data_IF_044492947121
#
_entry.id   IF_044492947121
#
_cell.length_a   1.000
_cell.length_b   1.000
_cell.length_c   1.000
_cell.angle_alpha   90.00
_cell.angle_beta   90.00
_cell.angle_gamma   90.00
#
_symmetry.space_group_name_H-M   'P 1'
#
loop_
_entity.id
_entity.type
_entity.pdbx_description
1 polymer ?
#
# COMPACT_ATOMS: atom_id res chain seq x y z
N UNK A 1 -0.96 21.75 -2.83
CA UNK A 1 -2.05 22.21 -3.70
C UNK A 1 -2.90 20.72 -3.23
N UNK A 2 -4.56 20.66 -2.68
CA UNK A 2 -5.38 20.21 -2.46
C UNK A 2 -5.15 18.93 -3.29
N UNK A 3 -5.44 17.81 -2.66
CA UNK A 3 -5.76 16.08 -3.17
C UNK A 3 -6.96 16.14 -4.24
N UNK A 4 -6.90 15.87 -5.16
CA UNK A 4 -8.24 15.46 -6.05
C UNK A 4 -8.61 14.15 -5.35
N UNK A 5 -9.92 14.76 -5.54
CA UNK A 5 -11.32 13.38 -5.12
C UNK A 5 -11.67 12.55 -6.65
N UNK A 6 -12.28 11.22 -6.34
CA UNK A 6 -12.75 11.16 -7.52
C UNK A 6 -13.86 12.37 -8.32
N UNK A 7 -14.50 13.39 -7.63
CA UNK A 7 -15.50 13.82 -7.88
C UNK A 7 -14.93 14.91 -9.13
N UNK A 8 -13.59 15.09 -9.03
CA UNK A 8 -12.66 15.91 -9.85
C UNK A 8 -12.16 15.15 -11.24
N UNK A 9 -12.19 13.66 -11.52
CA UNK A 9 -11.93 12.71 -12.56
C UNK A 9 -13.07 12.64 -13.17
N UNK A 10 -13.55 12.84 -14.76
CA UNK A 10 -14.06 12.27 -15.74
C UNK A 10 -14.48 10.73 -15.65
N UNK A 11 -15.78 10.20 -15.21
CA UNK A 11 -16.38 8.66 -15.05
C UNK A 11 -15.57 8.12 -15.88
N UNK A 12 -15.69 8.31 -16.95
CA UNK A 12 -14.49 7.26 -17.90
C UNK A 12 -13.35 7.15 -17.50
N UNK A 13 -12.53 7.89 -17.04
CA UNK A 13 -11.25 7.89 -16.91
C UNK A 13 -10.98 7.16 -15.48
N UNK A 14 -11.81 7.41 -14.67
CA UNK A 14 -12.05 6.32 -13.53
C UNK A 14 -12.09 5.11 -13.71
N UNK A 15 -12.88 4.35 -14.58
CA UNK A 15 -13.07 3.48 -15.22
C UNK A 15 -11.76 2.82 -15.56
N UNK A 16 -11.37 3.72 -16.60
CA UNK A 16 -10.27 3.34 -16.99
C UNK A 16 -8.87 2.83 -16.03
N UNK A 17 -8.79 3.44 -15.22
CA UNK A 17 -8.07 3.26 -13.82
C UNK A 17 -8.96 2.04 -13.06
N UNK A 18 -9.63 1.84 -12.72
CA UNK A 18 -10.29 0.91 -12.56
C UNK A 18 -9.80 -0.85 -13.14
N UNK A 19 -10.12 -0.38 -14.34
CA UNK A 19 -9.72 -1.70 -15.17
C UNK A 19 -8.08 -1.92 -15.24
N UNK A 20 -7.25 -0.47 -15.11
CA UNK A 20 -5.29 -0.94 -14.71
C UNK A 20 -5.62 -1.57 -13.49
N UNK A 21 -6.13 -0.87 -12.72
CA UNK A 21 -5.87 -1.05 -11.10
C UNK A 21 -6.03 -2.85 -10.47
N UNK A 22 -7.29 -3.30 -11.95
CA UNK A 22 -7.50 -4.21 -11.61
C UNK A 22 -6.94 -5.80 -12.81
N UNK A 23 -6.22 -5.12 -13.66
CA UNK A 23 -5.21 -5.65 -14.20
C UNK A 23 -6.17 -6.31 -15.45
N UNK A 24 -7.14 -5.74 -15.87
CA UNK A 24 -8.11 -6.00 -17.04
C UNK A 24 -7.26 -5.44 -17.95
N UNK A 25 -6.34 -3.97 -18.31
CA UNK A 25 -5.65 -3.25 -19.01
C UNK A 25 -4.12 -3.17 -18.78
N UNK A 26 -3.24 -3.38 -19.70
CA UNK A 26 -1.97 -3.09 -19.24
C UNK A 26 -1.69 -1.74 -19.09
N UNK A 27 -0.68 -0.61 -17.83
CA UNK A 27 -0.01 0.18 -17.60
C UNK A 27 0.00 1.50 -19.39
N UNK A 28 0.35 0.58 -20.19
CA UNK A 28 0.41 1.28 -21.91
C UNK A 28 -0.64 1.45 -22.44
N UNK A 29 -1.69 0.58 -22.07
CA UNK A 29 -3.11 0.60 -22.58
C UNK A 29 -3.95 2.04 -21.96
N UNK A 30 -3.65 2.13 -20.32
CA UNK A 30 -4.42 2.85 -19.60
C UNK A 30 -3.47 4.27 -20.26
N UNK A 31 -1.87 4.44 -20.65
CA UNK A 31 -1.54 6.03 -20.48
C UNK A 31 -2.59 6.47 -21.99
N UNK A 32 -2.48 5.57 -23.09
CA UNK A 32 -3.11 5.79 -24.25
C UNK A 32 -4.24 6.23 -24.18
N UNK A 33 -5.03 5.63 -23.45
CA UNK A 33 -6.47 5.97 -23.36
C UNK A 33 -6.43 6.73 -22.64
N UNK A 34 -6.26 7.19 -21.43
CA UNK A 34 -5.80 8.26 -20.69
C UNK A 34 -5.43 10.02 -21.30
N UNK A 35 -4.71 9.59 -22.62
CA UNK A 35 -4.33 10.86 -23.30
C UNK A 35 -5.45 11.54 -23.61
N UNK A 36 -6.49 11.12 -23.59
CA UNK A 36 -7.56 12.01 -24.29
C UNK A 36 -7.98 13.32 -23.27
N UNK A 37 -7.82 12.95 -21.83
CA UNK A 37 -7.62 13.54 -20.51
C UNK A 37 -6.84 14.50 -20.32
N UNK A 38 -5.53 14.62 -21.24
CA UNK A 38 -4.22 15.20 -21.13
C UNK A 38 -5.03 16.59 -21.68
N UNK A 39 -5.47 17.47 -21.05
CA UNK A 39 -5.09 18.92 -20.88
C UNK A 39 -4.73 19.98 -20.33
N UNK A 40 -4.27 21.05 -21.11
CA UNK A 40 -3.43 22.26 -20.14
C UNK A 40 -2.24 21.49 -20.02
N UNK A 41 -1.31 20.67 -20.34
CA UNK A 41 -0.03 20.63 -20.09
C UNK A 41 0.20 19.51 -19.25
N UNK A 42 -1.10 18.86 -18.52
CA UNK A 42 -1.01 17.50 -18.14
C UNK A 42 -1.06 16.23 -19.10
N UNK A 43 0.25 15.61 -18.64
CA UNK A 43 0.52 14.11 -19.36
C UNK A 43 -0.17 13.20 -18.70
N UNK A 44 -0.52 11.78 -19.28
CA UNK A 44 -1.33 10.76 -18.62
C UNK A 44 -0.79 10.03 -17.64
N UNK A 45 0.96 10.37 -18.05
CA UNK A 45 1.45 9.57 -16.22
C UNK A 45 1.60 10.69 -15.17
N UNK A 46 1.25 12.39 -15.72
CA UNK A 46 0.64 13.05 -14.54
C UNK A 46 -0.81 12.66 -13.91
N UNK A 47 -1.95 12.48 -14.68
CA UNK A 47 -2.27 11.66 -14.17
C UNK A 47 -3.22 10.68 -13.53
N UNK A 48 -2.03 9.69 -14.36
CA UNK A 48 -2.20 8.10 -13.40
C UNK A 48 -1.36 8.36 -12.05
N UNK A 49 -0.40 9.27 -12.10
CA UNK A 49 0.10 9.42 -10.64
C UNK A 49 -0.84 10.38 -9.46
N UNK A 50 -1.72 11.63 -10.20
CA UNK A 50 -2.93 11.96 -9.09
C UNK A 50 -3.86 10.78 -8.69
N UNK A 51 -4.97 9.61 -9.69
CA UNK A 51 -5.58 8.92 -9.06
C UNK A 51 -4.63 7.52 -8.40
N UNK A 52 -3.08 7.70 -8.45
CA UNK A 52 -2.62 6.04 -7.71
C UNK A 52 -3.19 6.14 -6.02
N UNK A 53 -3.12 5.50 -5.49
CA UNK A 53 -2.87 5.29 -3.97
C UNK A 53 -1.81 5.85 -3.38
N UNK A 54 -1.71 7.40 -2.77
CA UNK A 54 -0.40 8.06 -1.61
C UNK A 54 -0.59 7.55 -0.51
N UNK A 55 0.23 6.74 -0.63
CA UNK A 55 0.50 5.52 1.06
C UNK A 55 0.83 6.43 1.91
N UNK A 56 1.63 7.53 1.85
CA UNK A 56 2.31 8.46 2.58
C UNK A 56 1.40 9.31 3.44
N UNK A 57 0.28 9.73 2.69
CA UNK A 57 -1.19 10.41 3.37
C UNK A 57 -1.52 9.64 4.18
N UNK A 58 -1.82 8.45 4.66
CA UNK A 58 -1.63 7.27 5.60
C UNK A 58 -1.20 7.04 6.09
N UNK A 59 0.17 7.31 6.59
CA UNK A 59 0.96 6.81 7.50
C UNK A 59 1.12 7.63 8.79
N UNK A 60 1.12 6.42 9.90
CA UNK A 60 0.61 6.87 11.41
C UNK A 60 1.90 7.08 11.84
N UNK A 61 2.28 5.65 11.75
CA UNK A 61 3.65 5.51 12.21
C UNK A 61 4.80 5.42 11.58
N UNK A 62 5.93 6.07 11.83
CA UNK A 62 7.19 6.03 10.66
C UNK A 62 7.63 4.95 10.95
N UNK A 63 8.14 4.42 9.49
CA UNK A 63 9.12 3.15 9.89
C UNK A 63 9.80 3.60 10.17
N UNK A 64 10.42 4.45 10.54
CA UNK A 64 12.00 4.98 11.32
C UNK A 64 11.63 5.12 12.74
N UNK A 65 10.47 5.03 13.45
CA UNK A 65 9.76 5.25 14.86
C UNK A 65 11.10 4.79 15.09
N UNK A 66 11.47 5.37 16.37
CA UNK A 66 12.73 4.45 17.28
C UNK A 66 12.05 3.73 18.41
N UNK A 67 10.71 3.56 18.87
CA UNK A 67 10.06 2.89 19.51
C UNK A 67 9.53 1.19 19.04
N UNK A 68 10.36 0.94 17.54
CA UNK A 68 9.67 -0.31 16.94
C UNK A 68 10.76 -0.28 16.77
N UNK A 69 10.67 -2.07 16.16
CA UNK A 69 11.68 -2.78 15.39
C UNK A 69 11.28 -4.02 14.37
N UNK A 70 10.99 -3.27 13.37
CA UNK A 70 10.12 -4.06 11.97
C UNK A 70 11.35 -4.74 10.91
N UNK A 71 11.38 -5.84 10.93
CA UNK A 71 11.61 -7.07 9.66
C UNK A 71 11.85 -7.89 9.22
N UNK A 72 12.25 -7.97 7.92
CA UNK A 72 11.58 -8.74 7.40
C UNK A 72 12.18 -10.19 7.31
N UNK A 73 10.69 -10.76 7.65
CA UNK A 73 11.09 -12.32 7.72
C UNK A 73 10.82 -13.37 6.81
N UNK A 74 11.23 -14.73 6.91
CA UNK A 74 10.50 -15.96 6.22
C UNK A 74 10.01 -17.03 6.83
N UNK A 75 9.50 -17.38 6.57
CA UNK A 75 8.34 -18.92 6.93
C UNK A 75 7.91 -19.37 6.38
N UNK A 76 8.32 -20.88 6.49
CA UNK A 76 7.43 -22.35 6.04
C UNK A 76 6.61 -22.65 5.58
N UNK A 77 5.52 -22.06 4.51
CA UNK A 77 4.31 -22.65 4.43
C UNK A 77 4.30 -23.52 3.10
N UNK A 78 4.21 -24.60 3.72
CA UNK A 78 4.51 -26.29 3.17
C UNK A 78 3.54 -26.85 2.64
N UNK A 79 2.16 -26.25 2.21
CA UNK A 79 0.86 -26.88 2.30
C UNK A 79 0.77 -24.64 1.27
N UNK A 80 1.36 -24.18 0.99
CA UNK A 80 1.39 -22.86 0.50
C UNK A 80 2.35 -23.10 -0.57
N UNK A 81 2.63 -21.44 -0.32
CA UNK A 81 3.78 -20.87 -1.78
C UNK A 81 4.99 -21.22 -0.77
N UNK A 82 5.43 -22.30 -0.27
CA UNK A 82 6.50 -22.80 0.01
C UNK A 82 7.30 -22.05 0.75
N UNK A 83 8.35 -20.89 1.26
CA UNK A 83 8.79 -19.83 1.52
C UNK A 83 7.93 -18.25 1.45
N UNK A 84 7.45 -18.05 2.32
CA UNK A 84 6.77 -16.49 2.28
C UNK A 84 6.97 -15.67 3.10
N UNK A 85 7.35 -14.32 2.54
CA UNK A 85 7.62 -13.46 3.74
C UNK A 85 6.97 -12.75 4.11
N UNK A 86 6.79 -11.92 5.49
CA UNK A 86 6.19 -10.87 6.21
C UNK A 86 6.99 -9.86 6.80
N UNK A 87 6.62 -8.89 6.81
CA UNK A 87 7.35 -8.05 7.28
C UNK A 87 6.68 -8.30 9.03
N UNK A 88 7.49 -8.53 9.89
CA UNK A 88 7.30 -8.34 11.16
C UNK A 88 7.74 -7.63 11.75
N UNK A 89 6.92 -6.87 13.49
CA UNK A 89 7.01 -5.56 13.97
C UNK A 89 6.68 -5.72 15.37
N UNK A 90 7.56 -5.01 16.04
CA UNK A 90 7.22 -5.44 17.75
C UNK A 90 8.01 -4.09 18.29
N UNK A 91 7.51 -3.62 19.44
CA UNK A 91 7.76 -2.00 20.49
C UNK A 91 9.67 -2.58 20.65
N UNK A 92 10.29 -1.82 20.34
CA UNK A 92 11.61 -1.88 20.67
C UNK A 92 12.28 -2.11 21.87
N UNK A 93 11.61 -1.83 23.15
CA UNK A 93 11.82 -1.55 24.11
C UNK A 93 11.23 -3.53 25.01
N UNK A 94 10.69 -3.93 23.63
CA UNK A 94 10.34 -5.04 24.61
C UNK A 94 11.42 -6.47 24.63
N UNK A 95 11.32 -6.85 25.82
CA UNK A 95 11.87 -8.07 26.57
C UNK A 95 10.95 -9.23 26.35
N UNK A 96 11.63 -10.63 26.59
CA UNK A 96 10.43 -11.28 27.04
C UNK A 96 9.27 -11.64 25.48
N UNK A 97 8.57 -12.68 26.39
CA UNK A 97 7.65 -13.25 25.56
C UNK A 97 6.36 -12.63 25.24
N UNK A 98 5.81 -12.28 23.84
CA UNK A 98 4.93 -10.92 23.20
C UNK A 98 3.39 -12.14 23.29
N UNK A 99 2.70 -11.30 23.42
CA UNK A 99 1.18 -11.86 22.52
C UNK A 99 1.26 -11.11 21.01
N UNK A 100 1.02 -12.22 20.36
CA UNK A 100 1.06 -11.99 18.45
C UNK A 100 -0.21 -11.49 18.22
N UNK A 101 -0.32 -10.20 16.97
CA UNK A 101 -2.00 -10.43 16.38
C UNK A 101 -1.05 -10.54 14.93
N UNK A 102 -1.99 -11.61 14.15
CA UNK A 102 -1.43 -11.88 12.77
C UNK A 102 -2.08 -10.68 11.31
N UNK A 103 -1.72 -9.86 10.86
CA UNK A 103 -2.05 -8.71 10.38
C UNK A 103 -1.80 -9.65 8.87
N UNK A 104 -3.63 -9.60 8.48
CA UNK A 104 -3.40 -10.09 6.78
C UNK A 104 -3.95 -8.86 5.91
N UNK A 105 -3.42 -8.65 4.39
CA UNK A 105 -3.37 -7.97 3.99
C UNK A 105 -5.03 -7.62 3.24
N UNK A 106 -5.32 -6.78 2.41
CA UNK A 106 -6.17 -6.70 1.53
C UNK A 106 -5.59 -7.32 -0.22
N UNK A 107 -6.70 -7.05 -0.87
CA UNK A 107 -6.29 -7.54 -2.24
C UNK A 107 -5.48 -7.25 -3.15
N UNK A 108 -4.18 -6.43 -2.38
CA UNK A 108 -3.43 -5.60 -3.04
C UNK A 108 -1.68 -5.88 -2.75
N UNK A 109 -1.87 -6.99 -1.86
CA UNK A 109 -0.05 -7.61 -0.98
C UNK A 109 -0.19 -6.84 0.11
N UNK A 110 1.20 -7.37 0.10
CA UNK A 110 1.57 -6.23 1.85
C UNK A 110 2.49 -4.86 0.65
N UNK A 111 1.32 -4.08 1.25
CA UNK A 111 1.90 -2.63 0.89
C UNK A 111 2.21 -1.69 2.23
N UNK A 112 2.83 -0.53 2.00
CA UNK A 112 3.24 0.54 3.24
C UNK A 112 1.84 0.51 4.34
N UNK A 113 1.01 0.65 3.15
CA UNK A 113 -0.48 0.76 4.65
C UNK A 113 -0.50 -0.10 5.33
N UNK A 114 -0.66 -1.42 4.87
CA UNK A 114 -0.37 -2.80 5.76
C UNK A 114 0.81 -2.88 7.24
N UNK A 115 1.99 -2.68 6.37
CA UNK A 115 3.17 -2.27 7.05
C UNK A 115 2.59 -1.72 8.20
N UNK A 116 2.25 0.03 8.16
CA UNK A 116 1.78 0.86 8.78
C UNK A 116 0.93 0.66 10.32
N UNK A 117 -0.22 -0.47 9.83
CA UNK A 117 -0.65 -1.12 10.45
C UNK A 117 -0.34 -1.97 11.17
N UNK A 118 0.63 -2.82 10.68
CA UNK A 118 1.31 -3.87 11.91
C UNK A 118 2.11 -2.62 12.70
N UNK A 119 3.21 -1.50 12.14
CA UNK A 119 3.64 -0.56 13.36
C UNK A 119 2.47 -0.27 14.19
N UNK A 120 1.37 0.02 13.88
CA UNK A 120 0.61 1.05 15.00
C UNK A 120 0.46 0.00 16.27
N UNK A 121 -0.02 -1.99 15.86
CA UNK A 121 -0.04 -2.57 16.73
C UNK A 121 1.06 -2.80 17.65
N UNK A 122 2.11 -2.85 16.73
CA UNK A 122 3.79 -2.75 17.72
C UNK A 122 3.80 -1.48 18.81
N UNK A 123 3.72 -0.39 18.33
CA UNK A 123 2.86 0.48 19.47
C UNK A 123 1.97 0.78 20.14
N UNK A 124 1.23 -0.15 20.25
CA UNK A 124 -0.23 -0.52 21.25
C UNK A 124 0.33 -2.05 21.93
N UNK A 125 1.74 -2.74 21.94
CA UNK A 125 1.94 -3.61 22.78
C UNK A 125 1.76 -4.51 22.37
N UNK A 126 1.71 -4.75 21.23
CA UNK A 126 1.61 -6.16 20.38
C UNK A 126 2.57 -6.93 19.28
N UNK A 127 2.78 -7.76 18.80
CA UNK A 127 3.96 -7.66 18.09
C UNK A 127 3.06 -8.29 16.96
N UNK A 128 3.30 -7.63 15.55
CA UNK A 128 2.85 -8.05 14.52
C UNK A 128 3.14 -8.44 12.96
#
# INVERSE_FOLDING_TARGET
MTRLTARDFAPELLELYDFYAHGMITKREFLDRAAKYAVGGLTASAILGMMKPDYALAEQVSFNDPDIRGDYITYASPNGNGEVRGYLVRHAATEGQLRSVVVVHENRGLNPYIEDVARRLAKAGVMA
#
